data_IF_876060289974
#
_entry.id   IF_876060289974
#
_cell.length_a   1.000
_cell.length_b   1.000
_cell.length_c   1.000
_cell.angle_alpha   90.00
_cell.angle_beta   90.00
_cell.angle_gamma   90.00
#
_symmetry.space_group_name_H-M   'P 1'
#
loop_
_entity.id
_entity.type
_entity.pdbx_description
1 polymer ?
#
# COMPACT_ATOMS: atom_id res chain seq x y z
N UNK A 1 -20.79 -14.29 -15.35
CA UNK A 1 -19.93 -13.17 -15.59
C UNK A 1 -18.80 -12.44 -14.73
N UNK A 2 -17.43 -12.42 -15.35
CA UNK A 2 -16.71 -12.22 -14.42
C UNK A 2 -16.70 -11.35 -13.64
N UNK A 3 -16.08 -10.81 -12.18
CA UNK A 3 -16.39 -10.03 -11.85
C UNK A 3 -15.17 -8.37 -11.49
N UNK A 4 -15.76 -7.47 -11.86
CA UNK A 4 -15.45 -5.85 -12.16
C UNK A 4 -14.30 -5.28 -10.98
N UNK A 5 -12.82 -5.64 -11.02
CA UNK A 5 -12.05 -4.99 -10.60
C UNK A 5 -11.30 -3.76 -10.92
N UNK A 6 -11.04 -2.74 -9.66
CA UNK A 6 -10.39 -1.67 -10.40
C UNK A 6 -8.61 -1.90 -9.99
N UNK A 7 -8.01 -1.19 -11.13
CA UNK A 7 -6.78 -1.38 -10.85
C UNK A 7 -5.83 0.00 -11.49
N UNK A 8 -4.61 0.25 -10.98
CA UNK A 8 -3.83 1.42 -11.03
C UNK A 8 -2.21 1.19 -12.00
N UNK A 9 -2.77 2.10 -12.97
CA UNK A 9 -1.26 1.87 -13.43
C UNK A 9 -0.66 3.40 -12.95
N UNK A 10 1.26 3.48 -13.34
CA UNK A 10 1.38 4.69 -12.66
C UNK A 10 2.33 4.89 -13.66
N UNK A 11 2.47 6.65 -14.19
CA UNK A 11 3.54 7.05 -15.00
C UNK A 11 4.07 8.06 -14.12
N UNK A 12 5.67 8.02 -14.24
CA UNK A 12 5.97 9.59 -13.49
C UNK A 12 6.93 10.46 -14.62
N UNK A 13 6.17 11.57 -14.06
CA UNK A 13 6.77 12.74 -15.03
C UNK A 13 7.41 13.72 -14.53
N UNK A 14 9.18 13.70 -14.21
CA UNK A 14 10.35 14.46 -13.69
C UNK A 14 10.58 15.55 -13.72
N UNK A 15 11.15 16.65 -13.01
CA UNK A 15 11.10 17.96 -13.41
C UNK A 15 11.39 18.54 -14.67
N UNK A 16 12.79 17.31 -15.42
CA UNK A 16 13.45 17.90 -16.60
C UNK A 16 12.37 17.30 -17.76
N UNK A 17 10.94 17.22 -17.82
CA UNK A 17 9.96 16.44 -18.45
C UNK A 17 9.20 17.97 -19.29
N UNK A 18 9.32 17.80 -20.69
CA UNK A 18 8.97 19.43 -20.79
C UNK A 18 7.58 19.68 -20.50
N UNK A 19 6.62 18.76 -20.27
CA UNK A 19 5.30 18.96 -19.71
C UNK A 19 5.38 18.78 -18.08
N UNK A 20 6.56 19.09 -17.16
CA UNK A 20 6.22 18.89 -15.71
C UNK A 20 6.01 20.65 -15.36
N UNK A 21 6.53 21.62 -15.63
CA UNK A 21 5.98 23.04 -15.72
C UNK A 21 4.56 22.71 -15.67
N UNK A 22 3.86 22.68 -16.55
CA UNK A 22 2.48 23.17 -16.93
C UNK A 22 1.65 21.93 -16.13
N UNK A 23 2.25 21.00 -15.83
CA UNK A 23 1.42 19.77 -15.08
C UNK A 23 1.33 20.31 -13.84
N UNK A 24 2.54 20.85 -13.00
CA UNK A 24 2.64 21.53 -11.71
C UNK A 24 1.53 22.57 -11.77
N UNK A 25 1.37 23.29 -12.05
CA UNK A 25 0.51 24.94 -12.41
C UNK A 25 -1.06 24.17 -12.04
N UNK A 26 -1.41 23.44 -13.32
CA UNK A 26 -2.38 22.66 -12.82
C UNK A 26 -2.59 22.25 -11.72
N UNK A 27 -1.84 21.33 -10.74
CA UNK A 27 -1.84 20.98 -9.75
C UNK A 27 -1.82 22.07 -8.61
N UNK A 28 -1.44 23.15 -9.13
CA UNK A 28 -1.19 24.59 -8.30
C UNK A 28 -2.96 24.74 -8.47
N UNK A 29 -3.59 25.18 -9.68
CA UNK A 29 -4.68 25.61 -9.45
C UNK A 29 -5.37 24.80 -8.44
N UNK A 30 -5.17 23.28 -8.53
CA UNK A 30 -6.43 22.05 -7.85
C UNK A 30 -5.97 22.61 -5.97
N UNK A 31 -4.82 23.21 -5.42
CA UNK A 31 -4.43 23.46 -4.46
C UNK A 31 -5.05 24.84 -4.34
N UNK A 32 -5.21 25.93 -4.75
CA UNK A 32 -6.02 27.10 -4.30
C UNK A 32 -7.21 26.44 -4.38
N UNK A 33 -7.72 26.70 -5.72
CA UNK A 33 -9.57 25.88 -5.53
C UNK A 33 -9.58 24.74 -3.86
N UNK A 34 -8.94 24.42 -3.42
CA UNK A 34 -9.01 23.19 -2.32
C UNK A 34 -9.11 24.00 -0.69
N UNK A 35 -8.15 25.24 -1.14
CA UNK A 35 -7.92 26.41 0.25
C UNK A 35 -9.07 27.36 0.21
N UNK A 36 -9.52 27.63 -1.08
CA UNK A 36 -10.76 28.43 -1.03
C UNK A 36 -11.66 27.95 -0.58
N UNK A 37 -12.49 26.69 -0.88
CA UNK A 37 -13.48 25.96 -0.79
C UNK A 37 -13.20 25.40 0.99
N UNK A 38 -11.90 25.27 1.51
CA UNK A 38 -11.64 25.08 2.99
C UNK A 38 -11.90 26.10 3.73
N UNK A 39 -11.86 27.35 3.39
CA UNK A 39 -11.75 28.89 3.88
C UNK A 39 -13.35 29.13 4.19
N UNK A 40 -14.13 29.09 2.60
CA UNK A 40 -15.69 28.87 3.28
C UNK A 40 -16.37 27.93 3.84
N UNK A 41 -16.25 26.98 4.23
CA UNK A 41 -16.14 25.99 4.74
C UNK A 41 -16.28 25.63 5.82
N UNK A 42 -14.91 26.57 6.50
CA UNK A 42 -14.04 27.17 7.91
C UNK A 42 -15.23 28.02 8.33
N UNK A 43 -14.91 28.66 7.54
CA UNK A 43 -15.99 30.28 7.74
C UNK A 43 -17.16 30.14 8.63
N UNK A 44 -17.90 29.46 7.45
CA UNK A 44 -19.19 28.82 8.01
C UNK A 44 -19.59 27.77 9.37
N UNK A 45 -18.39 27.09 8.95
CA UNK A 45 -18.58 25.92 10.54
C UNK A 45 -17.89 27.13 11.83
N UNK A 46 -17.36 27.72 11.93
CA UNK A 46 -16.99 28.98 12.74
C UNK A 46 -18.03 29.56 13.51
N UNK A 47 -18.55 30.35 12.47
CA UNK A 47 -19.03 31.52 12.74
C UNK A 47 -20.77 31.06 12.78
N UNK A 48 -21.17 29.61 12.50
CA UNK A 48 -22.57 29.47 12.29
C UNK A 48 -22.53 28.06 12.68
N UNK A 49 -21.97 27.26 12.95
CA UNK A 49 -22.02 25.90 13.10
C UNK A 49 -22.16 25.19 12.05
N UNK A 50 -22.30 25.49 10.88
CA UNK A 50 -23.05 25.03 9.43
C UNK A 50 -21.68 24.17 8.97
N UNK A 51 -21.74 23.40 8.65
CA UNK A 51 -21.06 21.98 7.77
C UNK A 51 -21.44 22.27 6.36
N UNK A 52 -20.99 23.11 5.16
CA UNK A 52 -20.80 23.30 3.51
C UNK A 52 -20.99 22.00 3.41
N UNK A 53 -21.90 21.21 2.72
CA UNK A 53 -21.78 20.25 1.98
C UNK A 53 -20.93 20.35 0.44
N UNK A 54 -20.56 18.96 -0.23
CA UNK A 54 -20.33 19.32 -1.34
C UNK A 54 -21.36 20.01 -2.23
N UNK A 55 -22.55 19.79 -2.84
CA UNK A 55 -22.87 20.68 -3.66
C UNK A 55 -23.58 21.95 -3.21
N UNK A 56 -23.39 22.73 -1.59
CA UNK A 56 -23.52 23.67 -1.39
C UNK A 56 -22.29 24.56 -1.84
N UNK A 57 -20.94 24.38 -1.26
CA UNK A 57 -19.44 24.61 -1.64
C UNK A 57 -19.06 24.49 -3.26
N UNK A 58 -20.02 23.57 -3.98
CA UNK A 58 -19.85 23.55 -5.45
C UNK A 58 -20.75 24.74 -6.15
N UNK A 59 -22.05 24.98 -5.79
CA UNK A 59 -22.76 26.23 -5.74
C UNK A 59 -21.78 27.71 -5.76
N UNK A 60 -21.65 28.05 -4.58
CA UNK A 60 -20.87 28.99 -4.11
C UNK A 60 -19.65 29.40 -4.67
N UNK A 61 -18.82 28.62 -5.02
CA UNK A 61 -17.94 28.80 -6.31
C UNK A 61 -17.91 28.86 -6.85
N UNK A 62 -18.45 28.04 -7.69
CA UNK A 62 -19.13 28.01 -9.10
C UNK A 62 -19.81 29.84 -9.13
N UNK A 63 -20.74 30.42 -8.57
CA UNK A 63 -20.70 31.50 -9.08
C UNK A 63 -19.91 32.72 -8.46
N UNK A 64 -18.90 32.40 -7.79
CA UNK A 64 -18.09 33.22 -7.37
C UNK A 64 -16.93 34.27 -8.68
N UNK A 65 -17.31 35.37 -8.71
CA UNK A 65 -16.48 36.00 -9.99
C UNK A 65 -14.91 37.12 -9.41
N UNK A 66 -15.26 37.10 -8.14
CA UNK A 66 -14.64 37.88 -7.20
C UNK A 66 -13.13 36.51 -7.00
N UNK A 67 -13.40 35.79 -6.78
CA UNK A 67 -11.96 34.90 -6.75
C UNK A 67 -12.31 33.66 -7.71
N UNK A 68 -11.70 33.67 -8.85
CA UNK A 68 -12.19 32.56 -9.89
C UNK A 68 -11.67 31.80 -9.83
N UNK A 69 -11.32 31.09 -8.65
CA UNK A 69 -10.31 29.74 -8.83
C UNK A 69 -10.82 28.25 -9.46
N UNK A 70 -12.41 28.35 -8.90
CA UNK A 70 -13.51 27.41 -9.89
C UNK A 70 -12.67 27.33 -10.99
N UNK A 71 -13.74 28.61 -11.55
CA UNK A 71 -13.70 29.00 -13.30
C UNK A 71 -11.94 28.63 -13.95
N UNK A 72 -10.80 28.79 -13.29
CA UNK A 72 -9.51 28.32 -13.30
C UNK A 72 -9.05 27.00 -13.58
N UNK A 73 -9.92 26.13 -13.42
CA UNK A 73 -9.42 24.47 -13.41
C UNK A 73 -9.53 23.86 -14.58
N UNK A 74 -8.81 23.28 -15.27
CA UNK A 74 -8.71 22.29 -15.91
C UNK A 74 -9.92 22.08 -16.58
N UNK A 75 -11.14 21.65 -15.93
CA UNK A 75 -12.48 21.12 -16.41
C UNK A 75 -13.26 21.43 -15.62
N UNK A 76 -14.79 21.77 -15.11
CA UNK A 76 -15.75 21.51 -14.62
C UNK A 76 -15.71 20.22 -13.00
N UNK A 77 -15.00 19.26 -13.88
CA UNK A 77 -15.32 17.86 -13.48
C UNK A 77 -14.36 17.83 -12.66
N UNK A 78 -13.10 18.78 -13.45
CA UNK A 78 -11.16 18.23 -12.11
C UNK A 78 -11.99 19.31 -11.22
N UNK A 79 -12.38 20.49 -11.07
CA UNK A 79 -13.17 21.03 -10.06
C UNK A 79 -14.25 20.07 -9.09
N UNK A 80 -14.88 19.96 -9.13
CA UNK A 80 -15.31 19.11 -8.60
C UNK A 80 -15.15 17.67 -7.61
N UNK A 81 -14.13 17.06 -8.78
CA UNK A 81 -13.99 16.32 -7.95
C UNK A 81 -12.57 16.96 -6.55
N UNK A 82 -12.00 18.11 -6.76
CA UNK A 82 -11.22 18.80 -5.87
C UNK A 82 -12.27 19.04 -4.38
N UNK A 83 -13.43 19.37 -5.05
CA UNK A 83 -14.26 20.16 -4.07
C UNK A 83 -14.59 18.41 -3.14
N UNK A 84 -14.95 17.29 -3.87
CA UNK A 84 -15.14 16.21 -3.33
C UNK A 84 -14.51 15.24 -2.59
N UNK A 85 -13.34 15.82 -2.74
CA UNK A 85 -11.48 15.15 -1.70
C UNK A 85 -11.89 16.07 -0.40
N UNK A 86 -12.03 17.15 -0.36
CA UNK A 86 -12.20 17.89 0.77
C UNK A 86 -13.74 17.70 1.03
N UNK A 87 -14.53 17.58 0.69
CA UNK A 87 -15.98 16.72 1.56
C UNK A 87 -15.83 15.64 2.26
N UNK A 88 -14.88 14.66 1.56
CA UNK A 88 -14.45 13.29 2.27
C UNK A 88 -13.64 13.88 3.30
N UNK A 89 -12.47 15.05 3.31
CA UNK A 89 -11.82 15.19 4.56
C UNK A 89 -12.51 15.46 5.43
N UNK A 90 -13.33 16.51 5.83
CA UNK A 90 -14.48 16.82 6.93
C UNK A 90 -14.98 16.09 7.04
N UNK A 91 -15.72 15.00 5.99
CA UNK A 91 -16.23 13.12 7.12
C UNK A 91 -15.56 12.63 7.85
N UNK A 92 -14.04 12.38 7.01
CA UNK A 92 -13.29 11.98 7.91
C UNK A 92 -13.44 12.39 9.42
N UNK A 93 -12.62 13.81 9.31
CA UNK A 93 -12.99 14.60 10.23
C UNK A 93 -13.92 14.33 11.78
N UNK A 94 -15.33 14.63 10.91
CA UNK A 94 -16.50 13.99 12.24
C UNK A 94 -16.32 12.45 12.44
N UNK A 95 -15.95 12.33 11.49
CA UNK A 95 -16.06 9.89 12.36
C UNK A 95 -14.63 10.86 13.06
N UNK A 96 -13.76 11.21 12.91
CA UNK A 96 -12.45 10.86 14.05
C UNK A 96 -12.84 11.60 15.54
N UNK A 97 -13.57 12.46 15.25
CA UNK A 97 -14.17 12.92 16.32
C UNK A 97 -15.12 12.63 17.10
N UNK A 98 -16.01 11.90 16.30
CA UNK A 98 -16.88 10.56 17.45
C UNK A 98 -16.06 9.72 17.83
N UNK A 99 -15.17 8.84 17.31
CA UNK A 99 -14.27 8.10 17.94
C UNK A 99 -13.28 8.40 18.77
N UNK A 100 -12.77 9.87 19.03
CA UNK A 100 -12.21 10.19 19.87
C UNK A 100 -13.08 10.57 21.39
N UNK A 101 -14.23 10.95 21.00
CA UNK A 101 -14.99 10.58 21.99
C UNK A 101 -14.66 9.73 23.27
N UNK A 102 -15.46 8.82 22.16
CA UNK A 102 -15.48 7.35 22.97
C UNK A 102 -14.20 6.52 23.32
N UNK A 103 -12.90 6.82 22.76
CA UNK A 103 -11.56 5.95 22.52
C UNK A 103 -10.37 7.37 22.46
N UNK A 104 -10.55 7.62 23.86
CA UNK A 104 -9.51 8.67 23.74
C UNK A 104 -8.44 8.32 23.85
N UNK A 105 -7.52 7.06 24.64
CA UNK A 105 -6.69 6.42 25.08
C UNK A 105 -5.99 5.97 23.02
N UNK A 106 -7.36 5.85 22.05
CA UNK A 106 -6.33 5.81 20.85
C UNK A 106 -5.68 6.80 20.23
N UNK A 107 -5.87 7.79 20.35
CA UNK A 107 -5.29 9.50 20.19
C UNK A 107 -4.26 10.42 20.77
N UNK A 108 -3.41 10.48 20.03
CA UNK A 108 -2.66 11.69 20.87
C UNK A 108 -3.15 12.57 21.12
N UNK A 109 -4.01 13.10 20.83
CA UNK A 109 -4.95 14.28 21.37
C UNK A 109 -6.41 14.44 20.53
N UNK A 110 -7.09 15.81 20.63
CA UNK A 110 -7.88 15.66 19.92
C UNK A 110 -8.12 15.97 18.51
N UNK A 111 -9.07 15.39 17.13
CA UNK A 111 -8.66 15.63 15.90
C UNK A 111 -8.45 16.92 15.32
N UNK A 112 -7.80 17.65 14.53
CA UNK A 112 -8.09 18.78 14.10
C UNK A 112 -9.10 18.66 12.72
N UNK A 113 -9.26 19.82 12.51
CA UNK A 113 -10.17 20.50 11.40
C UNK A 113 -8.85 20.02 10.10
N UNK A 114 -9.61 19.74 8.88
CA UNK A 114 -8.85 19.89 7.96
C UNK A 114 -8.00 20.88 7.45
N UNK A 115 -6.81 21.04 7.73
CA UNK A 115 -5.74 22.31 7.43
C UNK A 115 -5.77 22.83 5.92
N UNK A 116 -5.10 24.19 5.92
CA UNK A 116 -4.67 24.95 4.99
C UNK A 116 -3.53 23.92 4.17
N UNK A 117 -3.19 23.62 2.62
CA UNK A 117 -2.24 23.17 2.21
C UNK A 117 -0.90 24.64 1.85
N UNK A 118 0.08 24.52 1.88
CA UNK A 118 1.10 25.34 1.94
C UNK A 118 0.82 26.60 0.61
N UNK A 119 1.53 27.90 0.57
CA UNK A 119 1.09 28.85 -0.30
C UNK A 119 1.31 28.46 -1.36
N UNK A 120 2.76 27.77 -1.57
CA UNK A 120 3.68 27.11 -2.78
C UNK A 120 3.42 25.80 -2.97
N UNK A 121 2.33 25.43 -2.63
CA UNK A 121 2.07 24.05 -2.56
C UNK A 121 1.49 23.32 -3.47
N UNK A 122 1.07 22.09 -4.22
CA UNK A 122 0.35 21.75 -5.11
C UNK A 122 -0.42 20.53 -4.53
N UNK A 123 -1.77 20.34 -5.38
CA UNK A 123 -2.57 19.21 -4.71
C UNK A 123 -3.35 18.04 -5.71
N UNK A 124 -3.40 17.15 -5.50
CA UNK A 124 -4.00 16.48 -6.77
C UNK A 124 -5.00 16.55 -7.13
N UNK A 125 -4.57 16.68 -8.53
CA UNK A 125 -5.61 16.79 -10.03
C UNK A 125 -6.68 15.87 -10.33
N UNK A 126 -7.48 15.36 -10.68
CA UNK A 126 -8.44 14.32 -11.10
C UNK A 126 -9.47 14.68 -11.85
N UNK A 127 -8.58 13.87 -13.75
CA UNK A 127 -9.02 13.81 -14.40
C UNK A 127 -10.40 13.16 -14.62
N UNK A 128 -11.54 13.13 -14.95
CA UNK A 128 -12.73 11.89 -14.98
C UNK A 128 -12.31 11.24 -16.50
N UNK A 129 -13.36 10.00 -17.41
CA UNK A 129 -13.24 8.99 -17.97
C UNK A 129 -13.55 10.23 -19.09
N UNK A 130 -14.66 11.07 -18.92
CA UNK A 130 -15.33 12.25 -19.88
C UNK A 130 -14.06 13.10 -19.92
N UNK A 131 -13.11 13.69 -19.39
CA UNK A 131 -12.37 14.14 -19.62
C UNK A 131 -10.89 14.00 -20.57
N UNK A 132 -10.93 12.72 -20.48
CA UNK A 132 -10.08 11.99 -20.91
C UNK A 132 -10.02 11.11 -22.14
N UNK A 133 -9.76 10.95 -23.57
CA UNK A 133 -10.14 9.83 -24.37
C UNK A 133 -9.09 8.65 -25.18
N UNK A 134 -9.49 7.75 -25.05
CA UNK A 134 -8.26 6.85 -25.37
C UNK A 134 -8.33 6.84 -26.99
N UNK A 135 -7.37 6.94 -27.28
CA UNK A 135 -7.14 6.83 -29.21
C UNK A 135 -5.91 6.44 -29.26
N UNK A 136 -5.78 5.28 -30.41
CA UNK A 136 -5.13 4.52 -30.85
C UNK A 136 -4.02 4.08 -29.64
N UNK A 137 -4.40 3.66 -28.68
CA UNK A 137 -3.55 2.96 -27.67
C UNK A 137 -3.04 4.09 -26.87
N UNK A 138 -3.33 5.64 -27.19
CA UNK A 138 -2.66 6.36 -26.40
C UNK A 138 -4.03 7.16 -25.33
N UNK A 139 -3.82 7.49 -24.16
CA UNK A 139 -4.70 8.25 -23.31
C UNK A 139 -4.09 9.92 -23.68
N UNK A 140 -5.54 10.44 -24.36
CA UNK A 140 -5.10 11.96 -24.77
C UNK A 140 -6.06 13.00 -23.53
N UNK A 141 -5.26 13.94 -23.31
CA UNK A 141 -5.55 14.80 -22.03
C UNK A 141 -6.60 16.24 -22.91
N UNK A 142 -7.41 16.60 -21.84
CA UNK A 142 -7.72 17.86 -22.50
C UNK A 142 -7.05 18.81 -22.93
N UNK A 143 -7.57 19.99 -23.86
CA UNK A 143 -6.80 20.83 -24.73
C UNK A 143 -5.62 21.70 -23.62
N UNK A 144 -6.06 22.27 -22.53
CA UNK A 144 -5.52 22.88 -21.71
C UNK A 144 -3.87 21.98 -21.18
N UNK A 145 -3.98 20.97 -21.52
CA UNK A 145 -2.61 20.12 -21.35
C UNK A 145 -1.55 20.25 -22.36
N UNK A 146 -1.89 21.16 -23.17
CA UNK A 146 -0.70 21.28 -24.57
C UNK A 146 -0.49 20.16 -25.66
N UNK A 147 -1.56 19.07 -25.67
CA UNK A 147 -1.21 17.88 -26.53
C UNK A 147 0.00 16.91 -25.28
N UNK A 148 -0.25 16.76 -24.21
CA UNK A 148 -0.17 15.72 -23.46
C UNK A 148 -0.54 14.78 -23.15
N UNK A 149 -0.12 13.58 -23.83
CA UNK A 149 -0.20 12.23 -23.89
C UNK A 149 0.13 11.35 -22.91
N UNK A 150 -0.82 10.36 -22.79
CA UNK A 150 0.42 9.13 -22.05
C UNK A 150 -0.18 7.49 -23.08
N UNK A 151 0.83 6.56 -23.10
CA UNK A 151 0.58 5.53 -23.45
C UNK A 151 0.67 4.38 -22.76
N UNK A 152 -1.01 3.72 -22.04
CA UNK A 152 -0.94 3.14 -20.97
C UNK A 152 -0.56 1.82 -21.61
N UNK A 153 -0.24 0.97 -20.42
CA UNK A 153 0.34 -0.60 -20.94
C UNK A 153 -1.46 -1.58 -20.65
N UNK A 154 -2.09 -1.09 -20.22
CA UNK A 154 -3.30 -1.76 -19.66
C UNK A 154 -4.03 -1.54 -21.15
N UNK A 155 -3.78 -1.00 -22.13
CA UNK A 155 -4.42 -1.04 -23.30
C UNK A 155 -4.46 -2.41 -24.15
N UNK A 156 -3.47 -3.00 -23.79
CA UNK A 156 -2.47 -4.49 -24.68
C UNK A 156 -3.01 -5.87 -24.00
N UNK A 157 -4.10 -5.62 -22.57
CA UNK A 157 -4.54 -6.66 -21.84
C UNK A 157 -5.95 -7.20 -22.12
N UNK A 158 -6.12 -8.32 -22.54
CA UNK A 158 -7.63 -8.81 -22.87
C UNK A 158 -8.69 -8.53 -22.05
N UNK A 159 -8.24 -8.67 -20.57
CA UNK A 159 -9.27 -8.15 -19.68
C UNK A 159 -9.77 -6.77 -19.28
N UNK A 160 -8.96 -5.95 -20.25
CA UNK A 160 -9.24 -4.35 -19.62
C UNK A 160 -10.56 -4.51 -20.03
N UNK A 161 -11.22 -3.63 -19.61
CA UNK A 161 -12.68 -3.26 -19.77
C UNK A 161 -13.13 -1.98 -19.86
N UNK A 162 -12.57 -0.71 -18.92
CA UNK A 162 -12.91 0.66 -19.11
C UNK A 162 -11.87 1.36 -18.45
N UNK A 163 -11.53 2.74 -18.78
CA UNK A 163 -10.71 3.42 -18.16
C UNK A 163 -11.89 4.85 -17.24
N UNK A 164 -11.39 4.94 -16.27
CA UNK A 164 -11.88 5.57 -14.88
C UNK A 164 -11.68 6.93 -14.70
N UNK A 165 -10.50 7.12 -14.64
CA UNK A 165 -10.06 8.79 -14.09
C UNK A 165 -8.37 8.56 -14.42
N UNK A 166 -7.64 9.81 -14.70
CA UNK A 166 -6.29 10.10 -14.43
C UNK A 166 -6.41 10.88 -13.13
N UNK A 167 -5.50 10.14 -12.23
CA UNK A 167 -4.52 11.55 -10.88
C UNK A 167 -3.65 12.30 -11.08
N UNK A 168 -3.34 13.09 -11.44
CA UNK A 168 -2.09 13.56 -10.78
C UNK A 168 -1.61 14.06 -9.68
N UNK A 169 -0.92 13.29 -9.52
CA UNK A 169 -0.18 13.68 -7.77
C UNK A 169 1.28 14.14 -7.48
N UNK A 170 1.09 15.70 -7.32
CA UNK A 170 2.23 16.17 -7.63
C UNK A 170 3.63 15.99 -6.26
N UNK A 171 4.53 15.20 -6.62
CA UNK A 171 5.30 15.18 -5.15
C UNK A 171 6.71 16.21 -5.41
N UNK A 172 7.66 16.43 -4.62
CA UNK A 172 8.54 17.38 -4.30
C UNK A 172 9.36 17.68 -5.73
N UNK A 173 9.60 16.40 -6.12
CA UNK A 173 10.53 16.24 -7.51
C UNK A 173 10.34 15.50 -8.92
N UNK A 174 8.67 15.37 -8.86
CA UNK A 174 7.68 14.65 -10.23
C UNK A 174 6.51 14.75 -9.83
N UNK A 175 5.67 14.28 -10.73
CA UNK A 175 4.37 14.03 -10.60
C UNK A 175 4.04 12.81 -11.57
N UNK A 176 3.56 12.17 -10.40
CA UNK A 176 2.59 10.74 -10.54
C UNK A 176 1.72 10.40 -11.16
N UNK A 177 1.77 10.01 -12.58
CA UNK A 177 0.21 9.85 -12.98
C UNK A 177 -0.36 8.53 -12.60
N UNK A 178 -1.65 8.69 -12.03
CA UNK A 178 -1.85 7.32 -11.67
C UNK A 178 -3.03 7.25 -12.75
N UNK A 179 -3.56 6.62 -13.50
CA UNK A 179 -4.42 5.86 -14.62
C UNK A 179 -5.18 4.66 -13.51
N UNK A 180 -6.69 5.12 -13.49
CA UNK A 180 -7.48 3.93 -12.97
C UNK A 180 -8.46 3.46 -14.03
N UNK A 181 -8.04 2.19 -13.76
CA UNK A 181 -9.15 1.65 -14.83
C UNK A 181 -9.41 0.25 -14.31
N UNK A 182 -10.63 0.25 -15.35
CA UNK A 182 -11.53 -1.69 -14.68
C UNK A 182 -10.97 -2.95 -15.91
N UNK A 183 -10.66 -3.78 -15.17
CA UNK A 183 -10.57 -5.14 -15.18
C UNK A 183 -11.19 -6.04 -15.36
N UNK A 184 -11.90 -7.37 -16.08
CA UNK A 184 -12.58 -8.64 -15.30
C UNK A 184 -11.86 -9.23 -14.74
N UNK A 185 -12.12 -9.64 -14.06
CA UNK A 185 -10.98 -11.04 -12.67
C UNK A 185 -12.11 -12.67 -13.30
N UNK A 186 -11.47 -13.54 -13.44
CA UNK A 186 -11.99 -15.00 -13.55
C UNK A 186 -12.85 -15.14 -11.61
N UNK A 187 -13.94 -16.12 -11.96
CA UNK A 187 -14.50 -16.52 -10.80
C UNK A 187 -13.43 -17.17 -10.19
N UNK A 188 -13.76 -17.44 -8.93
CA UNK A 188 -13.05 -17.93 -7.62
C UNK A 188 -12.22 -19.23 -8.54
N UNK A 189 -11.47 -19.63 -8.94
CA UNK A 189 -10.80 -20.95 -8.69
C UNK A 189 -11.69 -22.01 -7.33
N UNK A 190 -12.04 -23.26 -8.86
CA UNK A 190 -12.74 -24.50 -7.48
C UNK A 190 -11.47 -24.84 -6.47
N UNK A 191 -12.22 -25.12 -5.29
CA UNK A 191 -11.16 -25.66 -4.09
C UNK A 191 -11.05 -27.11 -4.08
N UNK A 192 -9.92 -27.46 -4.71
CA UNK A 192 -9.45 -28.89 -4.73
C UNK A 192 -9.07 -28.94 -3.42
N UNK A 193 -9.04 -28.02 -2.01
CA UNK A 193 -8.44 -28.33 -1.29
C UNK A 193 -6.82 -28.02 -0.69
N UNK A 194 -6.08 -27.53 -1.87
CA UNK A 194 -5.02 -27.07 -1.84
C UNK A 194 -4.73 -25.54 -1.49
N UNK A 195 -3.84 -25.49 -0.29
CA UNK A 195 -3.54 -23.96 -0.12
C UNK A 195 -1.74 -24.02 0.34
N UNK A 196 -1.79 -22.30 0.20
CA UNK A 196 -0.23 -22.24 0.40
C UNK A 196 -0.65 -21.25 1.52
N UNK A 197 0.32 -21.34 2.90
CA UNK A 197 0.60 -20.63 4.10
C UNK A 197 1.76 -20.03 4.38
N UNK A 198 1.62 -18.85 4.34
CA UNK A 198 2.71 -17.47 4.58
C UNK A 198 2.88 -17.16 5.63
N UNK A 199 4.11 -16.81 6.00
CA UNK A 199 4.07 -16.54 7.47
C UNK A 199 5.26 -14.90 6.95
N UNK A 200 5.24 -14.21 6.90
CA UNK A 200 5.45 -12.95 7.19
C UNK A 200 6.62 -12.05 8.01
N UNK A 201 8.12 -12.32 7.22
CA UNK A 201 9.34 -11.42 8.53
C UNK A 201 10.11 -10.52 8.21
N UNK A 202 10.72 -10.24 8.30
CA UNK A 202 11.98 -9.46 7.75
C UNK A 202 13.82 -9.99 7.69
N UNK A 203 13.85 -11.42 8.11
CA UNK A 203 14.60 -12.27 7.35
C UNK A 203 14.20 -13.15 5.72
N UNK A 204 13.27 -13.99 6.72
CA UNK A 204 12.32 -14.06 5.19
C UNK A 204 11.26 -13.09 4.79
N UNK A 205 11.17 -12.65 4.01
CA UNK A 205 9.96 -11.78 3.81
C UNK A 205 8.20 -12.69 3.45
N UNK A 206 8.48 -13.90 3.29
CA UNK A 206 7.54 -14.72 3.26
C UNK A 206 8.36 -16.15 3.18
N UNK A 207 7.78 -16.57 4.33
CA UNK A 207 8.10 -18.36 4.65
C UNK A 207 6.98 -18.95 3.82
N UNK A 208 6.91 -19.97 2.95
CA UNK A 208 5.83 -20.29 2.11
C UNK A 208 5.58 -21.92 2.43
N UNK A 209 4.87 -22.51 3.02
CA UNK A 209 4.11 -23.40 3.11
C UNK A 209 3.06 -24.10 2.32
N UNK A 210 2.94 -25.65 1.72
CA UNK A 210 1.41 -26.04 1.36
C UNK A 210 1.56 -27.08 1.80
N UNK A 211 -0.14 -27.56 1.52
CA UNK A 211 -0.39 -28.97 1.81
C UNK A 211 -0.32 -30.11 0.78
N UNK A 212 0.20 -29.41 -0.38
CA UNK A 212 0.17 -30.23 -1.83
C UNK A 212 1.28 -30.65 -1.96
N UNK A 213 2.24 -31.26 -0.90
CA UNK A 213 3.44 -32.18 -0.95
C UNK A 213 4.30 -31.33 -2.01
N UNK A 214 4.40 -30.21 -2.12
CA UNK A 214 5.29 -29.30 -2.95
C UNK A 214 6.66 -28.51 -2.37
N UNK A 215 7.69 -28.46 -2.74
CA UNK A 215 8.72 -27.84 -1.81
C UNK A 215 8.70 -26.44 -1.31
N UNK A 216 8.16 -26.20 0.08
CA UNK A 216 8.53 -25.00 0.66
C UNK A 216 9.48 -24.18 0.54
N UNK A 217 8.98 -22.66 -0.18
CA UNK A 217 10.04 -21.70 -0.18
C UNK A 217 9.97 -20.46 0.91
N UNK A 218 11.58 -19.95 0.58
CA UNK A 218 11.62 -18.67 1.71
C UNK A 218 11.95 -17.37 0.58
N UNK A 219 11.11 -16.19 0.90
CA UNK A 219 11.54 -15.25 -0.28
C UNK A 219 12.18 -14.54 0.82
N UNK A 220 13.76 -14.12 0.55
CA UNK A 220 14.94 -13.46 0.95
C UNK A 220 14.63 -12.28 0.99
N UNK A 221 14.47 -11.92 2.72
CA UNK A 221 14.30 -10.38 3.26
C UNK A 221 15.61 -9.46 3.33
N UNK A 222 16.69 -10.08 3.41
CA UNK A 222 18.16 -9.59 3.59
C UNK A 222 18.27 -8.23 2.74
N UNK A 223 17.96 -8.51 1.46
CA UNK A 223 18.18 -7.16 0.25
C UNK A 223 17.04 -5.75 0.81
N UNK A 224 15.77 -5.99 1.31
CA UNK A 224 15.18 -5.18 1.84
C UNK A 224 16.00 -4.48 3.06
N UNK A 225 16.36 -5.35 4.00
CA UNK A 225 17.31 -4.60 5.30
C UNK A 225 18.33 -3.80 5.13
N UNK A 226 18.97 -4.15 4.11
CA UNK A 226 20.30 -3.76 3.25
C UNK A 226 19.88 -2.38 2.83
N UNK A 227 18.82 -2.17 2.28
CA UNK A 227 18.44 -1.31 1.20
C UNK A 227 18.13 0.35 2.36
N UNK A 228 17.29 -0.51 3.52
CA UNK A 228 16.81 0.55 4.16
C UNK A 228 18.05 0.79 5.31
N UNK A 229 19.36 0.19 5.62
CA UNK A 229 20.43 0.22 6.20
C UNK A 229 21.22 1.40 5.61
N UNK A 230 21.42 1.21 4.28
CA UNK A 230 22.34 2.01 3.76
C UNK A 230 21.76 3.70 3.57
N UNK A 231 20.10 3.34 3.46
CA UNK A 231 19.01 4.56 3.52
C UNK A 231 19.41 5.15 4.62
N UNK A 232 19.66 4.52 6.18
CA UNK A 232 19.12 5.38 7.38
C UNK A 232 20.81 5.75 7.63
N UNK A 233 21.96 5.11 6.89
CA UNK A 233 23.23 5.78 7.10
C UNK A 233 23.41 6.95 6.62
N UNK A 234 22.80 7.16 5.33
CA UNK A 234 23.36 8.21 4.31
C UNK A 234 22.16 9.30 4.77
N UNK A 235 21.03 8.79 5.39
CA UNK A 235 20.15 10.16 5.58
C UNK A 235 20.51 10.40 6.70
N UNK A 236 21.14 9.73 7.64
CA UNK A 236 22.05 10.66 9.32
C UNK A 236 22.56 11.70 8.54
N UNK A 237 24.09 10.88 7.98
CA UNK A 237 24.76 12.01 7.61
C UNK A 237 24.42 12.85 6.63
N UNK A 238 23.38 13.63 5.71
CA UNK A 238 22.90 14.52 4.74
C UNK A 238 22.26 15.16 6.33
N UNK A 239 21.71 14.74 7.11
CA UNK A 239 21.11 15.64 8.22
C UNK A 239 21.73 16.37 8.84
N UNK A 240 23.19 15.10 9.45
CA UNK A 240 24.23 16.18 10.06
C UNK A 240 25.18 17.35 9.32
N UNK A 241 25.00 17.37 7.81
CA UNK A 241 25.76 18.06 7.02
C UNK A 241 24.95 19.44 6.89
N UNK A 242 23.47 19.20 6.63
CA UNK A 242 22.47 20.03 6.37
C UNK A 242 22.55 21.22 7.77
N UNK A 243 22.38 20.63 8.64
CA UNK A 243 22.60 20.65 10.42
C UNK A 243 24.21 22.21 10.39
N UNK A 244 25.04 21.31 9.93
CA UNK A 244 26.41 22.19 9.96
C UNK A 244 26.27 23.13 9.12
N UNK A 245 25.98 22.92 8.06
CA UNK A 245 26.09 24.06 6.79
C UNK A 245 25.08 25.09 6.74
N UNK A 246 23.97 24.61 7.14
CA UNK A 246 22.79 25.64 6.41
C UNK A 246 21.78 25.67 7.57
N UNK A 247 21.51 25.72 8.67
CA UNK A 247 20.92 25.18 10.32
C UNK A 247 19.71 24.48 9.71
N UNK A 248 19.80 23.90 8.66
CA UNK A 248 18.50 22.92 7.67
C UNK A 248 18.09 21.49 7.89
N UNK A 249 17.25 21.19 8.32
CA UNK A 249 17.05 19.72 8.45
C UNK A 249 16.79 18.99 6.97
N UNK A 250 16.84 19.12 5.79
CA UNK A 250 16.49 19.07 5.21
C UNK A 250 17.34 19.43 3.49
N UNK A 251 17.42 18.55 2.72
CA UNK A 251 17.86 19.03 1.08
C UNK A 251 17.33 17.91 0.60
N UNK A 252 17.48 18.60 -1.07
CA UNK A 252 16.76 17.76 -1.96
C UNK A 252 17.60 16.77 -2.55
N UNK A 253 18.93 16.43 -1.95
CA UNK A 253 19.62 15.37 -2.31
C UNK A 253 18.82 14.08 -1.90
N UNK A 254 18.58 14.20 0.07
CA UNK A 254 17.29 13.18 0.96
C UNK A 254 16.29 13.29 0.21
N UNK A 255 15.69 13.97 -0.37
CA UNK A 255 14.60 13.43 -1.26
C UNK A 255 14.82 12.44 -2.69
N UNK A 256 15.92 12.58 -3.62
CA UNK A 256 16.29 11.79 -4.23
C UNK A 256 16.31 10.08 -3.68
N UNK A 257 17.02 10.52 -2.32
CA UNK A 257 17.82 8.98 -1.83
C UNK A 257 16.49 8.05 -1.44
N UNK A 258 15.75 9.16 -0.61
CA UNK A 258 14.34 8.61 0.14
C UNK A 258 13.10 8.12 -1.73
N UNK A 259 13.56 8.48 -2.85
CA UNK A 259 13.16 8.07 -3.75
C UNK A 259 13.53 6.97 -4.19
N UNK A 260 15.01 6.82 -4.34
CA UNK A 260 15.15 5.78 -4.70
C UNK A 260 15.20 4.25 -4.03
N UNK A 261 15.64 4.62 -2.49
CA UNK A 261 15.18 3.85 -1.89
C UNK A 261 13.62 3.02 -1.97
N UNK A 262 12.74 3.93 -1.52
CA UNK A 262 11.47 3.48 -2.17
C UNK A 262 10.87 2.68 -3.16
N UNK A 263 11.47 3.23 -4.35
CA UNK A 263 11.47 2.41 -5.49
C UNK A 263 12.17 0.91 -5.41
N UNK A 264 13.10 0.94 -4.45
CA UNK A 264 13.66 -0.64 -4.78
C UNK A 264 13.12 -0.92 -3.81
N UNK A 265 12.64 -0.49 -2.63
CA UNK A 265 11.77 -1.79 -2.01
C UNK A 265 10.37 -2.31 -2.92
N UNK A 266 9.77 -1.11 -3.58
CA UNK A 266 8.43 -1.39 -4.40
C UNK A 266 9.07 -2.54 -5.03
N UNK A 267 10.04 -2.27 -5.70
CA UNK A 267 10.08 -3.41 -6.87
C UNK A 267 10.32 -4.48 -6.53
N UNK A 268 11.50 -5.16 -5.25
CA UNK A 268 11.12 -5.95 -4.59
C UNK A 268 10.36 -6.60 -4.43
N UNK A 269 9.66 -5.94 -3.89
CA UNK A 269 7.87 -6.45 -3.05
C UNK A 269 7.25 -7.03 -4.68
N UNK A 270 7.19 -6.03 -5.25
CA UNK A 270 6.25 -7.03 -6.40
C UNK A 270 7.05 -8.27 -7.36
N UNK A 271 8.24 -8.33 -7.22
CA UNK A 271 8.79 -9.42 -7.74
C UNK A 271 8.22 -10.92 -6.41
N UNK A 272 8.52 -10.27 -5.58
CA UNK A 272 7.96 -11.49 -4.41
C UNK A 272 6.86 -11.90 -4.52
N UNK A 273 5.83 -10.74 -4.67
CA UNK A 273 4.44 -11.23 -4.41
C UNK A 273 4.04 -11.55 -6.22
N UNK A 274 4.49 -11.17 -6.95
CA UNK A 274 4.25 -11.90 -8.21
C UNK A 274 4.98 -13.65 -8.08
N UNK A 275 5.95 -13.67 -7.41
CA UNK A 275 6.16 -15.39 -7.39
C UNK A 275 5.25 -16.07 -6.33
N UNK A 276 5.09 -15.64 -5.28
CA UNK A 276 4.35 -16.02 -4.54
C UNK A 276 2.91 -16.72 -5.14
N UNK A 277 1.94 -15.63 -5.94
CA UNK A 277 1.47 -16.08 -6.91
C UNK A 277 1.47 -16.84 -7.93
N UNK A 278 2.75 -16.69 -8.74
CA UNK A 278 2.93 -17.63 -10.01
C UNK A 278 2.90 -19.10 -9.18
N UNK A 279 3.86 -19.33 -8.42
CA UNK A 279 4.01 -20.36 -7.60
C UNK A 279 2.53 -20.94 -7.69
N UNK A 280 1.33 -20.31 -6.76
CA UNK A 280 0.04 -21.07 -6.13
C UNK A 280 -0.54 -20.83 -7.98
N UNK A 281 -0.19 -20.28 -8.72
CA UNK A 281 -1.13 -20.19 -10.27
C UNK A 281 -0.77 -21.38 -11.15
N UNK A 282 0.52 -21.82 -10.78
CA UNK A 282 1.64 -22.50 -11.89
C UNK A 282 1.08 -24.37 -10.92
N UNK A 283 0.56 -24.21 -9.54
CA UNK A 283 0.47 -26.03 -8.94
C UNK A 283 -0.93 -25.99 -8.58
N UNK A 284 -1.60 -25.25 -9.10
CA UNK A 284 -3.42 -25.21 -8.70
C UNK A 284 -3.99 -25.07 -7.39
N UNK A 285 -3.36 -24.46 -6.73
CA UNK A 285 -3.56 -23.41 -5.35
C UNK A 285 -4.23 -22.65 -5.38
N UNK A 286 -5.53 -22.95 -4.87
CA UNK A 286 -6.95 -21.75 -5.14
C UNK A 286 -6.83 -21.30 -3.70
N UNK A 287 -6.23 -21.29 -2.36
CA UNK A 287 -6.03 -20.48 -1.44
C UNK A 287 -4.57 -20.18 -1.17
N UNK A 288 -4.99 -19.12 -0.52
CA UNK A 288 -3.24 -18.46 0.09
C UNK A 288 -3.87 -17.72 1.79
N UNK A 289 -3.79 -18.05 2.26
CA UNK A 289 -3.37 -18.53 4.09
C UNK A 289 -2.20 -17.27 4.43
N UNK A 290 -2.65 -15.90 5.21
CA UNK A 290 -1.09 -15.13 5.62
C UNK A 290 -1.66 -14.82 7.09
N UNK A 291 -0.60 -14.75 7.65
CA UNK A 291 -0.55 -14.96 8.98
C UNK A 291 -0.80 -12.88 9.34
N UNK A 292 -1.50 -12.45 9.98
CA UNK A 292 -1.42 -11.72 10.22
C UNK A 292 -1.84 -10.71 11.66
N UNK A 293 -1.31 -10.05 12.71
CA UNK A 293 -1.75 -9.62 13.76
C UNK A 293 -1.81 -8.29 13.73
N UNK A 294 -3.15 -7.51 14.12
CA UNK A 294 -3.68 -5.98 14.07
C UNK A 294 -2.60 -5.23 15.49
N UNK A 295 -2.17 -4.24 14.21
CA UNK A 295 -1.48 -3.08 15.50
C UNK A 295 0.05 -3.91 15.82
N UNK A 296 0.38 -4.82 14.87
CA UNK A 296 1.79 -6.00 15.48
C UNK A 296 2.88 -4.23 15.11
N UNK A 297 3.11 -4.05 14.58
CA UNK A 297 4.11 -2.46 14.57
C UNK A 297 4.24 -1.62 15.18
N UNK A 298 2.68 -1.31 16.43
CA UNK A 298 2.73 -0.43 17.30
C UNK A 298 2.83 -0.81 18.81
N UNK A 299 2.61 -2.43 18.92
CA UNK A 299 3.03 -2.70 20.53
C UNK A 299 4.59 -3.92 19.93
N UNK A 300 5.01 -3.43 19.44
CA UNK A 300 6.36 -4.51 19.37
C UNK A 300 7.14 -4.62 20.54
N UNK A 301 7.50 -5.37 21.34
CA UNK A 301 8.56 -5.64 22.27
C UNK A 301 9.94 -5.76 21.78
N UNK A 302 10.37 -5.53 20.58
CA UNK A 302 11.41 -5.81 19.56
C UNK A 302 12.58 -4.45 20.23
N UNK A 303 13.57 -4.61 20.08
CA UNK A 303 14.88 -4.32 20.43
C UNK A 303 14.92 -2.95 19.49
N UNK A 304 15.33 -1.18 19.64
CA UNK A 304 15.27 -0.15 18.91
C UNK A 304 15.78 -0.16 17.51
N UNK A 305 16.55 -1.69 17.01
CA UNK A 305 17.59 -1.66 16.28
C UNK A 305 16.31 -2.70 15.46
N UNK A 306 16.16 -3.46 16.03
CA UNK A 306 14.93 -4.42 15.45
C UNK A 306 13.65 -3.81 14.84
N UNK A 307 12.97 -2.80 15.99
CA UNK A 307 11.93 -2.32 15.30
C UNK A 307 12.17 -0.98 14.24
N UNK A 308 13.48 -0.98 14.18
CA UNK A 308 13.41 0.03 13.17
C UNK A 308 13.35 -0.36 11.66
N UNK A 309 14.17 -1.82 11.95
CA UNK A 309 14.35 -2.72 10.68
C UNK A 309 12.46 -3.05 9.75
N UNK A 310 11.59 -3.88 11.47
CA UNK A 310 10.43 -3.94 11.05
C UNK A 310 9.63 -2.99 10.53
N UNK A 311 9.88 -1.80 10.98
CA UNK A 311 8.76 -0.46 11.15
C UNK A 311 8.47 -0.18 9.31
N UNK A 312 10.06 0.26 8.90
CA UNK A 312 10.44 0.35 7.93
C UNK A 312 10.33 -0.68 6.58
N UNK A 313 9.42 -1.97 6.68
CA UNK A 313 9.29 -2.74 5.50
C UNK A 313 7.55 -2.55 5.69
N UNK A 314 7.34 -2.06 4.44
CA UNK A 314 5.71 -2.32 4.34
C UNK A 314 4.66 -2.89 4.42
N UNK A 315 5.00 -4.39 5.22
CA UNK A 315 4.00 -5.04 5.43
C UNK A 315 2.66 -5.19 4.27
N UNK A 316 1.95 -4.26 5.49
CA UNK A 316 0.50 -4.21 4.78
C UNK A 316 0.49 -3.83 3.69
N UNK A 317 1.37 -3.35 2.64
CA UNK A 317 1.29 -3.11 0.82
C UNK A 317 1.85 -5.01 0.26
N UNK A 318 2.86 -5.23 0.77
CA UNK A 318 3.16 -6.33 0.24
C UNK A 318 2.17 -7.56 0.40
N UNK A 319 0.87 -7.45 1.67
CA UNK A 319 0.03 -8.58 1.50
C UNK A 319 -1.05 -8.17 0.25
N UNK A 320 -1.26 -6.57 0.28
CA UNK A 320 -1.94 -6.05 -0.80
C UNK A 320 -1.62 -5.92 -2.19
N UNK A 321 -0.29 -6.45 -2.62
CA UNK A 321 0.13 -6.84 -3.54
C UNK A 321 0.08 -8.10 -4.19
N UNK A 322 -0.07 -9.31 -3.12
CA UNK A 322 -0.22 -11.01 -3.13
C UNK A 322 -1.85 -10.71 -3.61
N UNK A 323 -2.98 -9.94 -2.14
CA UNK A 323 -4.36 -10.07 -2.68
C UNK A 323 -4.64 -10.19 -4.07
N UNK A 324 -4.48 -8.62 -4.74
CA UNK A 324 -4.74 -8.17 -5.88
C UNK A 324 -4.33 -9.04 -7.56
N UNK A 325 -3.18 -9.42 -6.95
CA UNK A 325 -2.52 -10.38 -7.98
C UNK A 325 -3.00 -11.81 -8.03
N UNK A 326 -3.27 -12.10 -6.45
CA UNK A 326 -4.07 -14.00 -6.67
C UNK A 326 -5.74 -13.36 -7.44
N UNK A 327 -6.35 -12.58 -7.08
CA UNK A 327 -7.63 -12.05 -7.54
C UNK A 327 -7.64 -12.54 -8.77
N UNK A 328 -6.45 -11.67 -9.59
CA UNK A 328 -6.40 -11.94 -11.12
C UNK A 328 -5.82 -13.22 -11.42
N UNK A 329 -5.53 -14.30 -10.66
CA UNK A 329 -5.87 -15.61 -10.98
C UNK A 329 -6.59 -16.17 -10.01
N UNK A 330 -7.79 -15.57 -10.00
CA UNK A 330 -9.61 -16.03 -9.18
C UNK A 330 -8.70 -17.28 -7.43
N UNK A 331 -7.69 -16.62 -7.22
CA UNK A 331 -7.23 -17.75 -6.07
C UNK A 331 -7.48 -16.89 -4.99
N UNK A 332 -7.93 -17.72 -3.69
CA UNK A 332 -8.56 -16.77 -2.34
C UNK A 332 -7.46 -16.43 -1.34
N UNK A 333 -7.47 -15.18 -0.75
CA UNK A 333 -6.46 -15.13 -0.07
C UNK A 333 -7.33 -14.06 1.33
N UNK A 334 -6.87 -15.31 2.17
CA UNK A 334 -7.09 -15.00 3.72
C UNK A 334 -6.43 -14.85 4.43
N UNK A 335 -6.75 -13.71 6.13
CA UNK A 335 -5.85 -13.38 6.44
C UNK A 335 -6.12 -13.84 7.81
N UNK A 336 -5.21 -14.24 8.57
CA UNK A 336 -5.54 -15.40 9.97
C UNK A 336 -4.88 -14.60 10.97
N UNK A 337 -5.62 -14.51 12.08
CA UNK A 337 -4.73 -14.10 13.74
C UNK A 337 -3.62 -14.83 13.75
N UNK A 338 -2.30 -14.55 14.05
CA UNK A 338 -0.52 -15.62 14.23
C UNK A 338 -0.59 -15.50 15.61
N UNK A 339 -1.20 -15.51 17.08
CA UNK A 339 -1.21 -15.68 18.15
C UNK A 339 -0.23 -16.99 18.28
N UNK A 340 0.04 -17.39 18.91
CA UNK A 340 1.20 -18.59 19.32
C UNK A 340 1.52 -20.11 18.39
N UNK A 341 1.37 -19.10 17.14
CA UNK A 341 1.92 -19.66 15.85
C UNK A 341 3.89 -20.36 16.07
N UNK A 342 4.34 -19.04 16.59
CA UNK A 342 5.70 -19.32 16.40
C UNK A 342 6.17 -19.75 17.53
N UNK A 343 5.40 -20.38 18.65
CA UNK A 343 5.91 -21.40 19.97
C UNK A 343 4.96 -22.62 19.89
N UNK A 344 4.25 -23.19 19.24
CA UNK A 344 3.54 -24.06 18.79
C UNK A 344 3.91 -25.14 18.06
N UNK A 345 4.28 -26.53 18.35
CA UNK A 345 5.00 -27.37 17.01
C UNK A 345 3.76 -28.20 16.27
N UNK A 346 4.13 -27.86 14.71
CA UNK A 346 3.27 -28.14 13.83
C UNK A 346 3.47 -29.68 13.22
N UNK A 347 4.93 -29.81 13.30
CA UNK A 347 4.89 -31.71 13.68
C UNK A 347 4.52 -32.35 15.15
N UNK A 348 4.28 -31.69 15.82
CA UNK A 348 3.82 -32.66 17.00
C UNK A 348 2.23 -32.07 17.25
N UNK A 349 1.82 -31.67 16.04
CA UNK A 349 0.29 -32.00 15.59
C UNK A 349 -0.39 -30.99 16.55
N UNK A 350 0.30 -30.07 17.12
CA UNK A 350 -0.23 -29.46 18.41
C UNK A 350 -1.54 -27.73 17.69
N UNK A 351 -2.24 -27.68 18.56
CA UNK A 351 -3.19 -26.45 18.07
C UNK A 351 -2.59 -25.12 18.46
N UNK A 352 -1.96 -24.52 17.80
CA UNK A 352 -1.62 -22.78 18.14
C UNK A 352 -2.75 -22.23 19.08
N UNK A 353 -2.72 -22.39 20.29
CA UNK A 353 -3.01 -21.96 21.75
C UNK A 353 -2.29 -21.99 22.45
N UNK A 354 -2.81 -21.34 23.78
CA UNK A 354 -1.53 -20.56 24.80
C UNK A 354 -0.99 -21.70 25.18
N UNK A 355 -2.13 -23.00 25.74
CA UNK A 355 -1.48 -24.50 26.27
C UNK A 355 -0.30 -24.83 25.90
N UNK A 356 -0.51 -25.08 24.85
CA UNK A 356 1.26 -26.01 23.97
C UNK A 356 2.16 -25.28 23.50
N UNK A 357 1.72 -23.04 23.97
CA UNK A 357 2.78 -21.91 23.48
C UNK A 357 4.21 -22.26 24.16
N UNK A 358 5.34 -23.32 23.61
CA UNK A 358 6.84 -23.33 24.71
C UNK A 358 7.64 -22.41 23.64
N UNK A 359 8.39 -21.05 23.58
CA UNK A 359 9.35 -19.84 23.41
C UNK A 359 10.54 -21.06 23.30
N UNK A 360 10.97 -22.11 24.52
CA UNK A 360 12.09 -22.53 24.39
C UNK A 360 12.34 -23.71 23.26
N UNK A 361 11.46 -24.41 22.55
CA UNK A 361 11.48 -25.46 21.24
C UNK A 361 11.99 -24.15 20.03
N UNK A 362 12.15 -22.85 20.24
CA UNK A 362 12.83 -21.54 19.17
C UNK A 362 14.70 -21.52 19.96
N UNK A 363 15.27 -22.88 19.60
CA UNK A 363 16.39 -23.14 20.21
C UNK A 363 17.53 -22.17 19.86
N UNK A 364 17.14 -21.42 18.38
CA UNK A 364 18.34 -20.47 17.80
C UNK A 364 17.59 -19.87 16.38
N UNK A 365 17.78 -18.62 16.46
CA UNK A 365 17.32 -17.79 15.02
C UNK A 365 17.29 -18.69 13.78
N UNK A 366 15.66 -18.72 13.81
CA UNK A 366 15.80 -19.71 12.57
C UNK A 366 15.72 -21.30 12.62
N UNK A 367 15.45 -21.82 13.67
CA UNK A 367 15.77 -23.13 13.57
C UNK A 367 14.52 -23.77 15.37
N UNK A 368 13.19 -24.33 14.85
CA UNK A 368 12.34 -24.54 15.79
C UNK A 368 12.64 -26.31 15.89
N UNK A 369 12.61 -26.92 17.60
CA UNK A 369 12.42 -28.85 17.75
C UNK A 369 11.31 -28.88 18.32
N UNK A 370 10.69 -30.09 17.63
CA UNK A 370 9.36 -30.31 17.78
C UNK A 370 9.87 -31.27 19.20
N UNK A 371 8.79 -31.66 19.91
CA UNK A 371 9.08 -32.91 20.94
C UNK A 371 9.92 -34.51 20.95
N UNK A 372 9.50 -34.39 19.56
CA UNK A 372 10.27 -35.99 19.28
C UNK A 372 11.52 -35.74 18.47
N UNK A 373 12.17 -34.37 18.80
CA UNK A 373 13.79 -34.00 18.31
C UNK A 373 13.54 -33.47 17.00
N UNK A 374 12.77 -33.33 16.33
CA UNK A 374 12.65 -32.65 14.75
C UNK A 374 12.99 -31.35 14.43
N UNK A 375 13.96 -31.29 13.59
CA UNK A 375 14.52 -30.05 13.28
C UNK A 375 13.23 -29.52 12.45
N UNK A 376 13.10 -28.34 12.46
CA UNK A 376 12.42 -27.70 11.46
C UNK A 376 12.79 -26.11 11.50
N UNK A 377 12.84 -25.33 9.87
CA UNK A 377 12.53 -23.69 9.98
C UNK A 377 11.48 -23.21 11.23
N UNK A 378 11.89 -22.14 11.50
CA UNK A 378 11.07 -21.67 12.30
C UNK A 378 10.17 -21.05 11.80
N UNK A 379 10.65 -19.99 10.54
CA UNK A 379 9.20 -19.55 10.20
C UNK A 379 8.38 -20.36 9.34
N UNK A 380 8.78 -21.36 8.66
CA UNK A 380 8.19 -22.54 8.02
C UNK A 380 7.33 -23.25 9.15
N UNK A 381 7.60 -23.57 10.28
CA UNK A 381 6.59 -23.86 11.69
C UNK A 381 5.46 -23.13 11.17
N UNK A 382 6.04 -21.57 11.56
CA UNK A 382 4.79 -20.60 11.95
C UNK A 382 4.14 -20.63 10.76
N UNK A 383 4.52 -20.76 9.35
CA UNK A 383 3.44 -20.96 8.29
C UNK A 383 2.63 -22.22 8.37
N UNK A 384 2.87 -22.94 8.43
CA UNK A 384 2.25 -24.17 8.76
C UNK A 384 1.18 -24.17 10.17
N UNK A 385 1.71 -23.29 10.93
CA UNK A 385 0.48 -23.22 12.36
C UNK A 385 -0.76 -22.11 12.00
N UNK A 386 -0.02 -21.32 10.88
CA UNK A 386 -0.90 -20.22 10.43
C UNK A 386 -1.97 -20.90 9.62
N UNK A 387 -1.55 -21.71 8.63
CA UNK A 387 -2.37 -22.29 7.23
C UNK A 387 -3.44 -23.36 8.68
N UNK A 388 -2.95 -23.69 9.31
CA UNK A 388 -3.95 -24.93 10.60
C UNK A 388 -4.97 -24.47 10.73
N UNK A 389 -4.33 -22.99 11.66
CA UNK A 389 -5.83 -21.98 11.98
C UNK A 389 -6.58 -21.72 11.43
N UNK A 390 -6.95 -21.55 9.97
CA UNK A 390 -7.43 -21.46 8.90
C UNK A 390 -8.22 -22.77 8.27
N UNK A 391 -7.36 -23.49 8.01
CA UNK A 391 -8.14 -24.91 7.72
C UNK A 391 -7.04 -26.41 8.61
N UNK A 392 -7.87 -27.53 8.57
CA UNK A 392 -7.59 -28.99 9.47
C UNK A 392 -6.37 -29.41 8.27
N UNK A 393 -5.31 -29.07 8.78
CA UNK A 393 -3.82 -29.42 8.23
C UNK A 393 -3.12 -30.18 8.98
N UNK A 394 -2.57 -31.17 8.84
CA UNK A 394 -1.93 -32.63 10.04
C UNK A 394 -0.52 -32.76 9.41
N UNK A 395 0.72 -32.86 10.28
CA UNK A 395 1.69 -32.64 9.67
C UNK A 395 1.69 -34.44 8.92
N UNK A 396 2.46 -34.31 8.16
CA UNK A 396 2.87 -35.77 7.49
C UNK A 396 4.29 -36.03 7.08
N UNK A 397 4.48 -37.05 6.46
CA UNK A 397 6.18 -37.46 5.68
C UNK A 397 6.24 -36.25 4.66
N UNK A 398 4.90 -35.71 3.80
CA UNK A 398 5.87 -35.08 2.62
C UNK A 398 5.42 -33.45 2.73
N UNK A 399 5.38 -32.96 3.99
CA UNK A 399 5.47 -31.99 4.64
C UNK A 399 6.99 -31.56 4.85
N UNK A 400 7.74 -30.40 3.77
CA UNK A 400 9.03 -30.08 3.93
C UNK A 400 9.45 -29.27 5.42
N UNK A 401 10.59 -29.80 5.70
CA UNK A 401 11.05 -28.87 6.98
C UNK A 401 12.04 -28.09 7.16
N UNK A 402 12.34 -27.63 5.38
CA UNK A 402 13.33 -26.46 5.60
C UNK A 402 12.92 -26.19 4.17
N UNK A 403 13.16 -24.67 3.77
CA UNK A 403 12.76 -24.21 2.88
C UNK A 403 13.76 -23.81 1.87
N UNK A 404 13.05 -23.65 0.83
CA UNK A 404 14.79 -23.51 -0.50
C UNK A 404 14.71 -21.59 -0.36
N UNK A 405 15.79 -21.52 -0.43
CA UNK A 405 15.56 -19.39 -0.30
C UNK A 405 15.87 -19.20 -1.85
N UNK A 406 14.53 -18.46 -1.97
CA UNK A 406 14.18 -17.67 -3.34
C UNK A 406 15.05 -16.16 -3.19
N UNK A 407 15.93 -15.65 -4.24
CA UNK A 407 16.15 -14.30 -4.49
C UNK A 407 15.43 -13.92 -5.03
N UNK A 408 14.63 -12.46 -4.85
CA UNK A 408 14.08 -11.79 -6.07
C UNK A 408 14.43 -10.01 -6.14
N UNK A 409 15.64 -10.16 -6.04
CA UNK A 409 16.26 -9.09 -6.22
C UNK A 409 18.08 -9.10 -7.03
#
# INVERSE_FOLDING_TARGET
MGTICQRVEKHMIRQRHKYYKMLHELCHLSKNLYNHANYEIRQAFIKEGKWLRYEEIDRILKADKEYPDYAAMPTAQSAQQTLRILDRNWKSWFASLRDWREHKDKYRGKPRMPGYLKKDGAFQLTLTNQNCRLKKGMLCFPRVFGGFTVTPAFTKREDFRSFQQARLIPHKNRIVIELVYNIEVPDKKEDKGRCLGIDIGVNNLAACCNNAGLPAFAINGRPLKSINQYYNKKISHYREVCKRMNKADYSRRMDTLTEKRNRKIEDCMHKASRRVVDFCSENDISRIVIGRNDGWKQRSALSHKQNQHFVQIPFTRFIEMIRYKAEEKGIAVILTEESYTSGTSFIDNEEPVREYYNRARRVCRGMFISENGTKINADLNGAYQIMKKAFPVQWDRGCALHPAVVNVV
#
